data_IF_339741167274
#
_entry.id   IF_339741167274
#
_cell.length_a   1.000
_cell.length_b   1.000
_cell.length_c   1.000
_cell.angle_alpha   90.00
_cell.angle_beta   90.00
_cell.angle_gamma   90.00
#
_symmetry.space_group_name_H-M   'P 1'
#
loop_
_entity.id
_entity.type
_entity.pdbx_description
1 polymer ?
#
# COMPACT_ATOMS: atom_id res chain seq x y z
N UNK A 1 1.09 2.38 -14.02
CA UNK A 1 2.19 3.78 -13.70
C UNK A 1 3.08 3.46 -12.97
N UNK A 2 2.61 2.96 -11.52
CA UNK A 2 3.63 2.84 -10.13
C UNK A 2 4.08 1.62 -10.52
N UNK A 3 3.93 0.50 -11.49
CA UNK A 3 5.37 -0.44 -11.52
C UNK A 3 6.51 0.04 -12.44
N UNK A 4 5.63 0.47 -13.62
CA UNK A 4 6.56 1.13 -14.63
C UNK A 4 7.44 1.97 -13.71
N UNK A 5 6.92 3.31 -13.23
CA UNK A 5 7.84 4.17 -12.55
C UNK A 5 8.89 3.54 -11.66
N UNK A 6 8.50 2.66 -10.59
CA UNK A 6 9.28 1.85 -9.70
C UNK A 6 10.64 1.07 -10.17
N UNK A 7 10.02 0.29 -11.83
CA UNK A 7 11.18 0.05 -12.40
C UNK A 7 11.70 0.87 -13.39
N UNK A 8 12.39 1.56 -13.69
CA UNK A 8 12.57 2.57 -14.22
C UNK A 8 13.12 3.78 -13.10
N UNK A 9 13.12 4.16 -12.17
CA UNK A 9 14.05 4.45 -10.85
C UNK A 9 14.47 3.14 -10.61
N UNK A 10 14.51 2.12 -9.85
CA UNK A 10 15.39 0.79 -9.62
C UNK A 10 16.20 0.62 -10.80
N UNK A 11 16.18 0.85 -11.69
CA UNK A 11 17.25 0.23 -13.06
C UNK A 11 18.24 1.83 -12.76
N UNK A 12 18.06 2.94 -13.28
CA UNK A 12 18.26 4.22 -13.08
C UNK A 12 19.24 4.33 -11.81
N UNK A 13 19.41 3.67 -10.46
CA UNK A 13 19.49 4.33 -9.49
C UNK A 13 20.29 3.00 -9.12
N UNK A 14 20.34 1.96 -9.58
CA UNK A 14 20.99 1.39 -9.07
C UNK A 14 22.67 1.36 -9.41
N UNK A 15 23.48 0.92 -8.74
CA UNK A 15 23.77 0.13 -7.23
C UNK A 15 23.67 1.00 -6.36
N UNK A 16 23.24 2.38 -6.40
CA UNK A 16 23.69 2.98 -5.45
C UNK A 16 22.24 3.07 -4.24
N UNK A 17 21.38 3.38 -5.14
CA UNK A 17 19.96 3.32 -4.40
C UNK A 17 19.08 2.02 -4.70
N UNK A 18 18.47 1.58 -3.54
CA UNK A 18 17.16 0.63 -3.82
C UNK A 18 15.45 1.24 -3.88
N UNK A 19 15.04 0.92 -5.45
CA UNK A 19 13.88 1.45 -5.10
C UNK A 19 12.75 0.40 -5.03
N UNK A 20 11.68 0.27 -4.05
CA UNK A 20 10.53 -0.05 -4.01
C UNK A 20 9.52 0.86 -3.80
N UNK A 21 8.27 0.31 -3.73
CA UNK A 21 6.91 0.83 -3.81
C UNK A 21 5.62 -0.17 -2.64
N UNK A 22 4.83 0.41 -1.77
CA UNK A 22 3.98 -0.22 -1.34
C UNK A 22 2.96 0.22 -2.06
N UNK A 23 2.44 -0.87 -2.19
CA UNK A 23 0.38 -0.83 -2.37
C UNK A 23 -0.20 -0.82 -1.39
N UNK A 24 -1.01 -0.16 -0.10
CA UNK A 24 -1.34 -0.31 0.84
C UNK A 24 -2.50 -1.11 0.70
N UNK A 25 -3.66 -0.08 -0.52
CA UNK A 25 -5.13 -0.53 -0.83
C UNK A 25 -5.94 1.02 -0.14
N UNK A 26 -6.92 0.59 0.94
CA UNK A 26 -7.32 1.28 1.90
C UNK A 26 -6.64 1.38 3.16
N UNK A 27 -6.58 2.53 3.53
CA UNK A 27 -5.78 2.69 4.42
C UNK A 27 -6.64 3.63 5.45
N UNK A 28 -6.97 3.65 6.98
CA UNK A 28 -7.67 4.31 7.67
C UNK A 28 -7.18 4.96 7.85
N UNK A 29 -7.82 6.79 8.67
CA UNK A 29 -7.68 7.27 8.76
C UNK A 29 -6.68 8.13 7.75
N UNK A 30 -6.87 7.79 6.49
CA UNK A 30 -5.99 8.34 5.64
C UNK A 30 -6.70 10.07 4.69
N UNK A 31 -6.54 10.22 3.76
CA UNK A 31 -6.88 11.35 3.33
C UNK A 31 -8.83 11.48 3.01
N UNK A 32 -9.26 10.17 3.02
CA UNK A 32 -11.14 10.41 3.38
C UNK A 32 -11.25 11.16 4.54
N UNK A 33 -10.68 10.95 5.28
CA UNK A 33 -11.61 10.89 6.92
C UNK A 33 -11.28 12.73 6.95
N UNK A 34 -10.62 13.17 5.78
CA UNK A 34 -10.19 14.80 5.71
C UNK A 34 -11.58 15.57 4.98
N UNK A 35 -11.94 14.56 3.91
CA UNK A 35 -13.12 15.47 2.73
C UNK A 35 -14.22 14.57 2.85
N UNK A 36 -14.37 13.37 3.93
CA UNK A 36 -15.82 12.96 3.98
C UNK A 36 -16.52 12.97 5.24
N UNK A 37 -17.72 13.47 5.30
CA UNK A 37 -18.08 13.23 6.41
C UNK A 37 -18.06 12.26 7.55
N UNK A 38 -18.30 12.06 8.66
CA UNK A 38 -18.23 10.99 9.65
C UNK A 38 -19.18 9.60 8.90
N UNK A 39 -20.19 9.99 8.55
CA UNK A 39 -21.25 8.57 8.16
C UNK A 39 -20.26 8.37 6.44
N UNK A 40 -19.90 9.19 5.90
CA UNK A 40 -19.11 8.86 4.73
C UNK A 40 -18.49 8.23 4.98
N UNK A 41 -17.40 8.50 5.30
CA UNK A 41 -16.08 7.72 5.86
C UNK A 41 -16.38 6.58 6.29
N UNK A 42 -17.30 6.52 7.35
CA UNK A 42 -17.58 5.54 7.97
C UNK A 42 -18.12 3.75 6.47
N UNK A 43 -19.09 4.62 5.63
CA UNK A 43 -19.50 3.95 4.39
C UNK A 43 -18.58 3.42 3.37
N UNK A 44 -17.10 4.23 3.25
CA UNK A 44 -16.60 4.22 2.32
C UNK A 44 -15.58 3.14 3.34
N UNK A 45 -15.32 2.98 4.30
CA UNK A 45 -14.18 2.30 5.02
C UNK A 45 -15.52 0.47 5.51
N UNK A 46 -16.73 0.67 5.47
CA UNK A 46 -17.39 -0.63 5.72
C UNK A 46 -17.47 -1.68 3.89
N UNK A 47 -17.50 -0.77 2.74
CA UNK A 47 -17.58 -1.02 1.45
C UNK A 47 -16.11 -1.91 1.18
N UNK A 48 -14.98 -1.36 1.97
CA UNK A 48 -13.40 -1.56 1.41
C UNK A 48 -13.33 -2.81 2.13
N UNK A 49 -13.40 -2.71 3.68
CA UNK A 49 -13.63 -4.05 4.88
C UNK A 49 -14.58 -5.19 3.90
N UNK A 50 -15.92 -5.18 3.33
CA UNK A 50 -16.35 -5.88 2.95
C UNK A 50 -15.30 -6.57 1.60
N UNK A 51 -15.13 -5.71 0.61
CA UNK A 51 -14.30 -6.20 -0.44
C UNK A 51 -12.92 -6.89 -0.36
N UNK A 52 -12.42 -6.56 0.91
CA UNK A 52 -11.53 -7.52 1.06
C UNK A 52 -11.45 -8.22 1.42
N UNK A 53 -10.27 -9.78 1.02
CA UNK A 53 -10.51 -10.65 1.46
C UNK A 53 -10.46 -11.04 2.60
N UNK A 54 -9.33 -10.45 3.95
CA UNK A 54 -9.31 -10.41 4.80
C UNK A 54 -10.05 -9.82 5.81
N UNK A 55 -11.23 -8.99 5.02
CA UNK A 55 -12.20 -8.52 5.78
C UNK A 55 -11.99 -7.62 6.77
N UNK A 56 -10.79 -6.78 6.31
CA UNK A 56 -10.15 -5.35 7.47
C UNK A 56 -9.73 -4.29 6.36
N UNK A 57 -9.52 -3.29 6.98
CA UNK A 57 -8.60 -2.08 6.20
C UNK A 57 -7.32 -2.37 7.08
N UNK A 58 -6.46 -1.35 6.16
CA UNK A 58 -4.99 -1.23 6.72
C UNK A 58 -5.10 0.11 7.69
N UNK A 59 -3.99 -0.31 9.10
CA UNK A 59 -3.93 0.94 9.56
C UNK A 59 -2.56 1.60 9.03
N UNK A 60 -2.34 3.19 9.22
CA UNK A 60 -1.05 3.44 8.81
C UNK A 60 0.56 3.06 9.54
N UNK A 61 0.39 2.32 10.96
CA UNK A 61 1.08 1.68 11.69
C UNK A 61 1.87 0.61 10.70
N UNK A 62 1.05 0.17 10.07
CA UNK A 62 1.05 -1.58 9.60
C UNK A 62 1.97 -1.13 8.03
N UNK A 63 1.52 -0.28 7.67
CA UNK A 63 2.30 0.71 6.02
C UNK A 63 3.59 1.12 6.91
N UNK A 64 3.59 1.91 7.62
CA UNK A 64 4.75 1.57 8.02
C UNK A 64 5.82 1.08 8.87
N UNK A 65 5.24 0.33 9.17
CA UNK A 65 6.46 -1.56 9.54
C UNK A 65 6.50 -1.77 7.79
N UNK A 66 6.02 -2.35 6.75
CA UNK A 66 5.87 -2.89 5.90
C UNK A 66 7.57 -2.16 5.32
N UNK A 67 7.31 -0.30 5.13
CA UNK A 67 8.19 0.22 4.84
C UNK A 67 9.73 0.04 5.33
N UNK A 68 9.70 0.17 6.54
CA UNK A 68 10.89 -0.14 7.23
C UNK A 68 11.36 -1.26 7.45
N UNK A 69 10.57 -2.03 7.24
CA UNK A 69 11.12 -4.06 7.54
C UNK A 69 11.80 -3.51 5.72
N UNK A 70 11.19 -3.23 4.54
CA UNK A 70 11.82 -3.22 3.41
C UNK A 70 13.13 -2.54 3.17
N UNK A 71 13.50 -1.40 3.93
CA UNK A 71 14.42 -0.09 3.80
C UNK A 71 15.52 -0.89 4.77
N UNK A 72 15.34 -1.46 5.81
CA UNK A 72 16.11 -1.95 7.13
C UNK A 72 16.38 -3.39 6.99
N UNK A 73 15.14 -4.17 7.09
CA UNK A 73 15.72 -5.78 6.80
C UNK A 73 15.75 -6.17 5.27
N UNK A 74 15.78 -5.47 4.08
CA UNK A 74 15.83 -6.67 3.37
C UNK A 74 16.06 -6.17 1.80
N UNK A 75 17.79 -5.79 2.45
CA UNK A 75 18.55 -5.09 1.80
C UNK A 75 18.65 -5.74 0.02
N UNK A 76 18.29 -6.83 -0.30
CA UNK A 76 18.58 -7.40 -1.89
C UNK A 76 17.13 -7.19 -2.75
N UNK A 77 16.14 -6.08 -1.72
CA UNK A 77 14.85 -5.57 -2.94
C UNK A 77 15.40 -4.32 -3.13
N UNK A 78 14.67 -4.67 -4.54
CA UNK A 78 14.65 -3.28 -5.44
C UNK A 78 13.65 -3.86 -6.81
N UNK A 79 12.98 -2.69 -7.25
CA UNK A 79 12.38 -2.80 -8.36
C UNK A 79 10.99 -3.44 -8.34
N UNK A 80 10.26 -3.77 -6.60
CA UNK A 80 9.26 -4.48 -6.30
C UNK A 80 8.45 -3.31 -6.09
N UNK A 81 6.84 -3.71 -6.22
CA UNK A 81 5.92 -3.18 -5.68
C UNK A 81 4.99 -4.04 -5.05
N UNK A 82 4.89 -3.91 -3.55
CA UNK A 82 4.44 -5.24 -2.41
C UNK A 82 3.28 -4.43 -2.32
N UNK A 83 2.06 -5.35 -2.91
CA UNK A 83 0.80 -4.87 -2.32
C UNK A 83 0.42 -5.09 -0.88
N UNK A 84 -0.14 -4.46 0.00
CA UNK A 84 -0.49 -4.81 1.06
C UNK A 84 -1.71 -4.53 1.58
N UNK A 85 -2.77 -4.76 0.85
CA UNK A 85 -4.34 -4.20 0.61
C UNK A 85 -5.23 -5.71 0.91
N UNK A 86 -4.97 -6.71 2.37
CA UNK A 86 -5.78 -7.11 2.84
C UNK A 86 -6.45 -8.04 2.00
N UNK A 87 -5.78 -8.52 -0.04
CA UNK A 87 -6.43 -9.38 -0.22
C UNK A 87 -7.29 -8.57 -1.11
N UNK A 88 -7.72 -7.52 -1.09
CA UNK A 88 -8.46 -6.35 -1.90
C UNK A 88 -7.91 -7.17 -3.72
N UNK A 89 -6.93 -7.02 -3.82
CA UNK A 89 -6.75 -7.14 -5.29
C UNK A 89 -7.33 -8.64 -5.72
N UNK A 90 -7.42 -9.60 -4.82
CA UNK A 90 -8.15 -10.99 -5.05
C UNK A 90 -9.32 -10.78 -5.83
N UNK A 91 -10.09 -9.86 -5.63
CA UNK A 91 -11.38 -9.77 -5.53
C UNK A 91 -11.59 -8.52 -7.01
N UNK A 92 -10.59 -8.36 -7.46
CA UNK A 92 -10.73 -7.62 -8.54
C UNK A 92 -10.74 -8.22 -10.19
N UNK A 93 -10.70 -9.70 -10.28
CA UNK A 93 -10.78 -10.60 -11.46
C UNK A 93 -11.94 -11.51 -11.47
#
# INVERSE_FOLDING_TARGET
ALNTLTLALARAMAPAVRVNAVAPGFVADGLPSRVLTPEQHADVERVQTEAAVLRRVSQPAEVAALALFITDKAPAMTGQVVAMDNGLHLNAG
#
